data_IF_772734341874
#
_entry.id   IF_772734341874
#
_cell.length_a   1.000
_cell.length_b   1.000
_cell.length_c   1.000
_cell.angle_alpha   90.00
_cell.angle_beta   90.00
_cell.angle_gamma   90.00
#
_symmetry.space_group_name_H-M   'P 1'
#
loop_
_entity.id
_entity.type
_entity.pdbx_description
1 polymer ?
#
# COMPACT_ATOMS: atom_id res chain seq x y z
N UNK A 1 -9.70 -28.42 9.29
CA UNK A 1 -9.83 -27.22 9.93
C UNK A 1 -8.54 -26.66 10.18
N UNK A 2 -7.11 -26.32 9.38
CA UNK A 2 -5.86 -26.92 9.40
C UNK A 2 -5.37 -25.65 8.14
N UNK A 3 -5.76 -25.70 7.16
CA UNK A 3 -5.22 -24.83 5.97
C UNK A 3 -5.68 -23.40 6.42
N UNK A 4 -6.88 -23.53 6.61
CA UNK A 4 -7.05 -21.61 6.98
C UNK A 4 -6.09 -20.97 8.23
N UNK A 5 -5.40 -21.97 9.17
CA UNK A 5 -4.12 -20.94 9.77
C UNK A 5 -3.07 -20.89 8.90
N UNK A 6 -2.40 -21.91 8.53
CA UNK A 6 -1.45 -21.64 7.72
C UNK A 6 -1.73 -20.51 6.95
N UNK A 7 -2.66 -20.15 6.53
CA UNK A 7 -3.22 -19.21 5.02
C UNK A 7 -3.08 -17.85 5.44
N UNK A 8 -3.89 -17.99 7.21
CA UNK A 8 -3.90 -16.76 7.66
C UNK A 8 -2.72 -16.31 8.59
N UNK A 9 -1.43 -17.04 8.80
CA UNK A 9 -0.11 -16.73 9.34
C UNK A 9 0.83 -16.31 8.21
N UNK A 10 0.27 -16.85 7.36
CA UNK A 10 1.15 -16.24 6.51
C UNK A 10 1.23 -14.89 5.69
N UNK A 11 -0.34 -14.65 5.45
CA UNK A 11 -1.06 -13.39 5.06
C UNK A 11 -0.60 -12.48 6.12
N UNK A 12 -0.76 -12.78 7.76
CA UNK A 12 -0.32 -12.23 8.86
C UNK A 12 1.31 -11.94 9.08
N UNK A 13 1.89 -13.07 8.66
CA UNK A 13 3.91 -12.77 8.59
C UNK A 13 3.92 -11.82 7.63
N UNK A 14 3.38 -11.72 6.70
CA UNK A 14 3.61 -10.74 5.48
C UNK A 14 3.32 -9.54 6.24
N UNK A 15 2.34 -9.05 6.49
CA UNK A 15 1.89 -7.81 7.19
C UNK A 15 2.10 -7.24 7.72
N UNK A 16 2.93 -8.03 8.67
CA UNK A 16 3.64 -7.68 10.01
C UNK A 16 5.27 -7.83 9.06
N UNK A 17 5.77 -8.05 8.87
CA UNK A 17 6.57 -7.87 8.37
C UNK A 17 6.70 -6.59 7.48
N UNK A 18 5.57 -6.03 6.78
CA UNK A 18 5.46 -4.50 6.32
C UNK A 18 5.31 -3.55 7.45
N UNK A 19 4.84 -4.28 8.56
CA UNK A 19 4.41 -2.86 9.70
C UNK A 19 6.08 -2.68 9.89
N UNK A 20 7.13 -3.70 10.18
CA UNK A 20 7.60 -3.82 11.11
C UNK A 20 9.45 -2.97 10.00
N UNK A 21 8.52 -2.68 8.37
CA UNK A 21 9.42 -2.03 7.71
C UNK A 21 9.22 -0.35 8.01
N UNK A 22 8.27 -0.09 7.93
CA UNK A 22 8.16 1.04 8.46
C UNK A 22 8.55 1.97 9.66
N UNK A 23 9.34 1.73 10.41
CA UNK A 23 9.66 3.00 11.08
C UNK A 23 11.51 2.95 10.61
N UNK A 24 11.63 2.66 9.77
CA UNK A 24 13.05 2.38 9.56
C UNK A 24 13.28 3.13 8.98
N UNK A 25 12.62 3.83 8.28
CA UNK A 25 12.82 5.03 6.87
C UNK A 25 12.60 6.47 7.74
N UNK A 26 12.78 6.55 9.07
CA UNK A 26 12.27 8.02 9.81
C UNK A 26 13.23 8.49 10.05
N UNK A 27 14.15 8.02 10.08
CA UNK A 27 15.78 8.93 10.12
C UNK A 27 16.99 8.73 8.95
N UNK A 28 16.78 10.04 8.35
CA UNK A 28 17.54 10.47 7.68
C UNK A 28 17.35 11.89 6.66
N UNK A 29 17.81 12.65 7.39
CA UNK A 29 17.45 14.20 6.75
C UNK A 29 18.97 14.71 7.29
N UNK A 30 19.98 14.69 6.66
CA UNK A 30 21.17 15.34 6.66
C UNK A 30 21.81 15.54 5.56
N UNK A 31 21.98 16.92 4.78
CA UNK A 31 22.49 17.30 3.33
C UNK A 31 22.39 18.98 3.35
N UNK A 32 23.36 19.43 4.24
CA UNK A 32 23.61 20.76 3.81
C UNK A 32 23.57 21.25 1.98
N UNK A 33 23.21 22.06 1.73
CA UNK A 33 23.63 22.57 0.34
C UNK A 33 24.09 23.95 0.48
N UNK A 34 24.89 25.03 0.50
CA UNK A 34 25.28 26.11 0.31
C UNK A 34 24.91 26.31 -1.45
N UNK A 35 24.38 27.66 -2.18
CA UNK A 35 25.34 28.48 -3.04
C UNK A 35 24.26 29.18 -3.53
N UNK A 36 24.20 29.92 -3.71
CA UNK A 36 23.73 31.10 -5.19
C UNK A 36 23.53 30.91 -6.45
N UNK A 37 22.53 31.44 -6.69
CA UNK A 37 22.32 32.47 -8.12
C UNK A 37 20.88 32.88 -7.73
N UNK A 38 20.95 34.41 -8.50
CA UNK A 38 19.85 35.18 -8.06
C UNK A 38 18.71 35.53 -9.77
N UNK A 39 18.89 34.96 -10.35
CA UNK A 39 18.31 34.88 -11.34
C UNK A 39 17.23 33.29 -12.27
N UNK A 40 17.00 32.62 -11.06
CA UNK A 40 16.33 31.78 -11.36
C UNK A 40 14.99 31.31 -10.48
N UNK A 41 14.82 32.65 -9.83
CA UNK A 41 13.90 32.82 -8.87
C UNK A 41 12.66 32.94 -9.18
N UNK A 42 11.95 33.36 -10.56
CA UNK A 42 10.81 33.51 -10.72
C UNK A 42 9.73 32.21 -11.38
N UNK A 43 10.85 31.45 -12.21
CA UNK A 43 10.36 29.60 -12.80
C UNK A 43 10.94 29.02 -11.26
N UNK A 44 11.36 28.80 -10.65
CA UNK A 44 11.76 28.38 -9.65
C UNK A 44 10.80 28.24 -8.24
N UNK A 45 10.29 29.65 -8.31
CA UNK A 45 9.29 29.73 -7.35
C UNK A 45 7.78 29.53 -7.98
N UNK A 46 7.60 29.16 -8.78
CA UNK A 46 6.54 28.64 -9.25
C UNK A 46 6.63 27.17 -9.84
N UNK A 47 7.14 26.40 -10.03
CA UNK A 47 7.59 25.23 -9.65
C UNK A 47 7.85 25.14 -8.50
N UNK A 48 8.10 25.12 -7.35
CA UNK A 48 8.46 25.16 -5.79
C UNK A 48 6.40 24.68 -5.45
N UNK A 49 5.63 25.98 -5.53
CA UNK A 49 4.47 25.37 -4.73
C UNK A 49 3.73 24.52 -5.16
N UNK A 50 3.57 24.21 -6.60
CA UNK A 50 3.11 22.99 -7.68
C UNK A 50 4.11 21.78 -7.11
N UNK A 51 4.86 21.81 -7.04
CA UNK A 51 5.84 20.47 -6.58
C UNK A 51 5.50 20.32 -5.15
N UNK A 52 4.91 20.94 -4.15
CA UNK A 52 4.86 20.70 -3.12
C UNK A 52 3.58 20.73 -3.02
N UNK A 53 2.93 20.99 -3.59
CA UNK A 53 1.36 20.48 -3.72
C UNK A 53 1.26 19.04 -3.85
N UNK A 54 1.92 18.56 -5.00
CA UNK A 54 1.58 17.31 -5.47
C UNK A 54 2.49 16.80 -4.26
N UNK A 55 3.22 16.87 -3.93
CA UNK A 55 3.84 16.08 -2.69
C UNK A 55 3.38 15.71 -1.71
N UNK A 56 2.60 16.89 -1.41
CA UNK A 56 1.05 16.74 -0.05
C UNK A 56 0.66 15.66 -1.11
N UNK A 57 -0.64 15.97 -2.02
CA UNK A 57 -1.44 14.94 -2.35
C UNK A 57 -0.74 14.03 -2.73
N UNK A 58 0.20 13.50 -3.06
CA UNK A 58 1.13 12.24 -3.29
C UNK A 58 1.38 11.38 -2.02
N UNK A 59 1.49 12.43 -0.86
CA UNK A 59 1.36 11.81 0.41
C UNK A 59 0.55 11.04 1.69
N UNK A 60 -0.93 12.72 0.91
CA UNK A 60 -2.19 12.23 1.87
C UNK A 60 -3.07 11.24 0.96
N UNK A 61 -2.77 10.77 -0.34
CA UNK A 61 -3.41 9.94 -1.09
C UNK A 61 -2.80 8.19 -0.63
N UNK A 62 -1.30 8.08 -0.89
CA UNK A 62 -0.51 6.69 0.46
C UNK A 62 -1.00 6.58 1.52
N UNK A 63 -1.31 8.28 2.37
CA UNK A 63 -1.68 7.50 3.63
C UNK A 63 -3.42 7.15 3.83
N UNK A 64 -3.94 7.83 3.59
CA UNK A 64 -5.63 7.47 3.14
C UNK A 64 -5.55 5.75 2.76
N UNK A 65 -4.93 5.11 1.76
CA UNK A 65 -4.55 3.90 1.04
C UNK A 65 -3.82 3.47 2.09
N UNK A 66 -2.36 3.36 2.35
CA UNK A 66 -2.01 1.94 3.22
C UNK A 66 -1.52 2.54 4.85
N UNK A 67 -2.23 3.76 4.91
CA UNK A 67 -2.49 3.94 6.56
C UNK A 67 -3.80 3.79 7.27
N UNK A 68 -4.55 4.00 5.99
CA UNK A 68 -5.94 3.60 6.91
C UNK A 68 -6.81 2.20 5.69
N UNK A 69 -7.34 2.12 4.44
CA UNK A 69 -7.77 1.78 3.81
C UNK A 69 -7.60 -0.17 4.00
N UNK A 70 -6.46 -0.07 3.91
CA UNK A 70 -5.72 -1.28 3.81
C UNK A 70 -5.54 -1.82 5.15
N UNK A 71 -5.69 -1.23 6.33
CA UNK A 71 -5.36 -2.01 7.22
C UNK A 71 -7.36 -2.25 8.19
N UNK A 72 -7.80 -1.31 7.27
CA UNK A 72 -9.35 -1.54 7.62
C UNK A 72 -9.86 -2.87 7.01
N UNK A 73 -9.31 -3.14 5.82
CA UNK A 73 -9.35 -4.07 4.81
C UNK A 73 -9.28 -5.46 5.46
N UNK A 74 -7.81 -5.61 6.06
CA UNK A 74 -7.18 -6.50 6.93
C UNK A 74 -8.02 -6.79 8.15
N UNK A 75 -8.90 -6.20 8.82
CA UNK A 75 -9.08 -5.84 9.84
C UNK A 75 -10.95 -6.56 9.44
N UNK A 76 -11.46 -6.44 8.34
CA UNK A 76 -12.83 -6.88 8.48
C UNK A 76 -12.94 -8.37 7.94
N UNK A 77 -12.02 -8.76 7.35
CA UNK A 77 -11.54 -10.22 6.89
C UNK A 77 -10.80 -10.80 8.00
N UNK A 78 -10.19 -10.48 9.16
CA UNK A 78 -9.91 -10.88 10.07
C UNK A 78 -10.99 -10.84 11.04
N UNK A 79 -12.49 -10.17 11.41
CA UNK A 79 -13.61 -10.07 11.83
C UNK A 79 -14.47 -11.39 11.20
N UNK A 80 -13.84 -11.85 9.94
CA UNK A 80 -15.17 -12.27 8.84
C UNK A 80 -14.46 -13.74 9.20
N UNK A 81 -13.34 -13.70 9.54
CA UNK A 81 -13.02 -15.71 10.07
C UNK A 81 -13.45 -15.87 11.58
N UNK A 82 -14.33 -14.75 12.46
CA UNK A 82 -14.61 -15.08 13.29
C UNK A 82 -15.96 -15.14 13.82
N UNK A 83 -16.51 -15.34 12.78
CA UNK A 83 -17.64 -15.11 12.58
C UNK A 83 -18.17 -16.05 12.06
N UNK A 84 -19.11 -16.37 13.03
CA UNK A 84 -19.94 -18.24 12.57
C UNK A 84 -21.16 -17.69 11.33
N UNK A 85 -21.63 -16.99 11.22
CA UNK A 85 -22.99 -16.55 10.47
C UNK A 85 -22.44 -16.26 9.24
N UNK A 86 -22.98 -17.26 7.84
CA UNK A 86 -22.24 -17.12 6.30
C UNK A 86 -23.32 -15.80 6.07
N UNK A 87 -24.18 -15.36 6.50
CA UNK A 87 -24.38 -13.74 5.42
C UNK A 87 -23.55 -12.64 6.08
N UNK A 88 -23.25 -12.94 7.49
CA UNK A 88 -21.74 -11.90 8.05
C UNK A 88 -20.64 -11.67 7.19
N UNK A 89 -20.46 -13.15 7.35
CA UNK A 89 -19.01 -13.68 6.66
C UNK A 89 -19.13 -12.99 5.32
N UNK A 90 -20.38 -13.21 4.13
CA UNK A 90 -20.32 -12.50 3.00
C UNK A 90 -20.34 -11.21 3.21
N UNK A 91 -20.70 -10.18 4.06
CA UNK A 91 -20.68 -9.06 3.70
C UNK A 91 -19.25 -8.56 4.39
N UNK A 92 -18.54 -8.91 4.93
CA UNK A 92 -17.35 -8.53 5.63
C UNK A 92 -16.71 -8.82 4.35
N UNK A 93 -16.61 -9.83 3.74
CA UNK A 93 -15.64 -10.42 2.34
C UNK A 93 -15.56 -9.62 1.53
N UNK A 94 -16.74 -8.94 1.09
CA UNK A 94 -17.19 -7.77 0.34
C UNK A 94 -16.67 -6.35 0.46
N UNK A 95 -16.78 -6.10 2.21
CA UNK A 95 -16.39 -5.24 2.66
C UNK A 95 -15.32 -5.33 2.09
N UNK A 96 -13.97 -6.38 2.61
CA UNK A 96 -12.39 -6.73 2.60
C UNK A 96 -12.20 -6.36 0.93
N UNK A 97 -12.97 -6.60 0.16
CA UNK A 97 -12.94 -6.59 -1.20
C UNK A 97 -12.91 -5.09 -1.77
N UNK A 98 -13.61 -4.69 -1.22
CA UNK A 98 -13.92 -3.05 -1.89
C UNK A 98 -12.87 -1.96 -0.92
N UNK A 99 -12.57 -2.50 0.16
CA UNK A 99 -11.35 -1.50 0.80
C UNK A 99 -10.11 -2.34 0.43
N UNK A 100 -9.30 -3.00 -0.07
CA UNK A 100 -8.21 -3.63 -0.44
C UNK A 100 -8.73 -3.18 -2.13
N UNK A 101 -9.18 -2.91 -2.84
CA UNK A 101 -9.33 -2.55 -4.05
C UNK A 101 -9.10 -0.83 -4.53
N UNK A 102 -9.91 -0.54 -3.21
CA UNK A 102 -10.07 1.23 -2.94
C UNK A 102 -8.48 1.60 -3.03
N UNK A 103 -7.75 0.80 -1.86
CA UNK A 103 -6.48 0.91 -1.67
C UNK A 103 -5.66 0.70 -2.33
N UNK A 104 -5.75 -0.17 -3.32
CA UNK A 104 -4.66 -0.69 -4.63
C UNK A 104 -4.94 0.57 -5.63
N UNK A 105 -6.03 1.03 -5.63
CA UNK A 105 -6.06 2.22 -6.76
C UNK A 105 -5.63 3.52 -6.19
N UNK A 106 -5.81 3.34 -5.06
CA UNK A 106 -5.44 4.60 -4.97
C UNK A 106 -3.57 4.38 -4.43
N UNK A 107 -3.00 3.48 -4.15
CA UNK A 107 -1.33 3.58 -4.40
C UNK A 107 -0.96 3.34 -6.03
N UNK A 108 -1.81 2.90 -7.08
CA UNK A 108 -1.87 3.28 -8.21
C UNK A 108 -1.68 4.51 -8.41
N UNK A 109 -2.57 5.16 -8.37
CA UNK A 109 -2.52 7.05 -8.77
C UNK A 109 -1.51 7.42 -7.86
N UNK A 110 -1.22 7.26 -6.83
CA UNK A 110 0.00 7.91 -6.00
C UNK A 110 1.49 7.89 -6.50
N UNK A 111 1.64 5.95 -7.36
CA UNK A 111 2.87 5.72 -8.06
C UNK A 111 2.75 6.40 -9.05
N UNK A 112 1.59 6.49 -10.06
CA UNK A 112 1.51 7.56 -11.04
C UNK A 112 2.02 8.83 -11.23
N UNK A 113 1.52 10.05 -9.55
CA UNK A 113 1.29 10.88 -9.66
C UNK A 113 3.02 11.32 -9.26
N UNK A 114 4.08 10.07 -8.78
CA UNK A 114 5.47 10.32 -8.59
C UNK A 114 6.09 10.34 -9.84
N UNK A 115 6.06 9.15 -10.53
CA UNK A 115 6.73 8.91 -11.74
C UNK A 115 6.49 10.15 -12.97
N UNK A 116 5.44 11.05 -12.98
CA UNK A 116 4.84 12.20 -14.10
C UNK A 116 5.43 13.33 -13.30
N UNK A 117 5.56 13.55 -12.04
CA UNK A 117 5.57 14.72 -11.97
C UNK A 117 7.06 14.75 -10.94
N UNK A 118 7.73 13.93 -10.44
CA UNK A 118 8.79 13.92 -9.70
C UNK A 118 10.80 13.73 -10.11
N UNK A 119 10.54 13.48 -11.74
CA UNK A 119 11.29 12.88 -12.29
C UNK A 119 12.31 11.93 -11.78
N UNK A 120 11.39 10.96 -11.31
CA UNK A 120 12.20 10.42 -10.33
C UNK A 120 13.24 8.82 -10.62
N UNK A 121 14.23 9.64 -10.87
CA UNK A 121 15.61 8.25 -11.08
C UNK A 121 15.40 7.93 -9.73
N UNK A 122 15.00 6.39 -9.61
CA UNK A 122 15.01 5.53 -8.82
C UNK A 122 16.20 5.41 -7.80
N UNK A 123 16.94 6.95 -7.79
CA UNK A 123 18.51 6.49 -7.39
C UNK A 123 18.32 6.92 -5.64
N UNK A 124 17.07 7.32 -4.90
CA UNK A 124 17.02 7.84 -3.76
C UNK A 124 16.49 6.44 -3.02
N UNK A 125 16.72 6.13 -2.18
CA UNK A 125 15.98 4.98 -0.92
C UNK A 125 14.64 5.22 -0.88
N UNK A 126 14.40 6.20 -0.36
CA UNK A 126 13.12 6.34 -0.27
C UNK A 126 11.63 5.91 -1.28
N UNK A 127 12.57 6.34 -2.73
CA UNK A 127 12.02 6.17 -3.83
C UNK A 127 11.55 4.78 -4.35
N UNK A 128 12.96 4.07 -4.51
CA UNK A 128 13.18 2.63 -4.60
C UNK A 128 12.42 1.54 -3.76
N UNK A 129 12.24 2.47 -2.13
CA UNK A 129 10.99 1.79 -1.23
C UNK A 129 10.31 1.44 -2.00
N UNK A 130 9.85 2.66 -2.26
CA UNK A 130 8.25 3.12 -2.75
C UNK A 130 7.56 2.27 -3.96
N UNK A 131 8.66 2.07 -4.53
CA UNK A 131 8.18 1.08 -6.07
C UNK A 131 8.05 -0.45 -5.51
N UNK A 132 8.88 -0.67 -4.48
CA UNK A 132 9.25 -2.29 -4.34
C UNK A 132 7.67 -2.52 -3.18
N UNK A 133 7.55 -1.08 -2.37
CA UNK A 133 6.31 -1.59 -1.91
C UNK A 133 4.97 -1.69 -3.09
N UNK A 134 5.06 -0.55 -3.94
CA UNK A 134 4.10 -1.12 -5.24
C UNK A 134 4.10 -2.03 -5.56
N UNK A 135 4.86 -2.40 -6.03
CA UNK A 135 4.99 -4.28 -6.43
C UNK A 135 4.47 -4.90 -6.06
N UNK A 136 5.11 -5.24 -4.53
CA UNK A 136 4.40 -5.90 -3.19
C UNK A 136 3.17 -6.13 -3.09
N UNK A 137 2.45 -4.69 -3.25
CA UNK A 137 1.16 -4.57 -3.03
C UNK A 137 0.31 -5.15 -4.28
N UNK A 138 0.95 -4.90 -5.54
CA UNK A 138 0.56 -5.57 -6.65
C UNK A 138 0.42 -6.75 -6.49
N UNK A 139 1.65 -7.88 -6.73
CA UNK A 139 1.66 -9.23 -6.13
C UNK A 139 0.82 -9.97 -4.94
N UNK A 140 0.43 -8.66 -4.02
CA UNK A 140 -0.37 -9.47 -2.82
C UNK A 140 -2.09 -9.36 -3.32
N UNK A 141 -2.14 -8.62 -4.61
CA UNK A 141 -3.64 -8.23 -5.03
C UNK A 141 -3.76 -9.89 -6.37
N UNK A 142 -3.12 -9.97 -7.26
CA UNK A 142 -2.34 -10.71 -8.15
C UNK A 142 -3.37 -12.41 -7.72
N UNK A 143 -2.45 -12.83 -6.07
CA UNK A 143 -2.26 -13.76 -5.45
C UNK A 143 -3.45 -13.85 -5.07
N UNK A 144 -4.49 -12.65 -4.21
CA UNK A 144 -5.67 -13.14 -4.18
C UNK A 144 -6.82 -13.38 -5.33
N UNK A 145 -6.20 -12.70 -6.52
CA UNK A 145 -7.17 -13.12 -7.65
C UNK A 145 -6.96 -14.57 -8.02
N UNK A 146 -5.77 -14.76 -8.31
CA UNK A 146 -5.09 -16.29 -8.96
C UNK A 146 -5.55 -17.19 -7.56
N UNK A 147 -6.09 -17.02 -6.34
CA UNK A 147 -6.13 -18.17 -5.22
C UNK A 147 -7.42 -19.06 -5.60
N UNK A 148 -7.32 -20.56 -6.32
CA UNK A 148 -8.25 -21.33 -5.88
C UNK A 148 -9.57 -21.85 -4.98
N UNK A 149 -10.54 -21.26 -5.88
CA UNK A 149 -11.68 -21.61 -4.70
C UNK A 149 -11.11 -22.86 -3.75
N UNK A 150 -11.45 -22.96 -2.55
CA UNK A 150 -10.93 -24.41 -1.69
C UNK A 150 -12.13 -25.59 -2.15
N UNK A 151 -11.59 -27.08 -3.28
CA UNK A 151 -12.15 -27.74 -3.24
C UNK A 151 -13.04 -28.52 -2.14
N UNK A 152 -14.47 -27.81 -2.56
CA UNK A 152 -15.33 -28.83 -1.80
C UNK A 152 -15.29 -30.56 -1.97
N UNK A 153 -14.34 -31.50 -1.69
CA UNK A 153 -14.26 -32.46 -2.80
C UNK A 153 -13.32 -33.12 -1.27
N UNK A 154 -14.18 -34.12 -0.45
CA UNK A 154 -13.51 -34.67 0.27
C UNK A 154 -14.32 -35.38 1.31
N UNK A 155 -15.73 -35.68 0.77
CA UNK A 155 -16.57 -36.66 2.08
C UNK A 155 -17.04 -37.25 0.49
N UNK A 156 -16.61 -38.68 0.56
CA UNK A 156 -17.28 -39.71 -0.64
C UNK A 156 -16.37 -40.63 -0.51
N UNK A 157 -15.78 -41.47 0.79
CA UNK A 157 -15.62 -43.29 0.73
C UNK A 157 -15.14 -43.31 2.31
#
# INVERSE_FOLDING_TARGET
MQISDHMLRSFTVTALAYVFLLPLVSCSSHGEIISNHTSIKENLHKTSPQMTSYIAVHGLILWVSMGFLMPVGILTIRMANKEEGGRRVKVLFYLHAIFQTLAVLLVTVGAVMSIKNFENSFNNHHQRLGLALYVAIWMQALIGIFRPPSDINGGDH
#
